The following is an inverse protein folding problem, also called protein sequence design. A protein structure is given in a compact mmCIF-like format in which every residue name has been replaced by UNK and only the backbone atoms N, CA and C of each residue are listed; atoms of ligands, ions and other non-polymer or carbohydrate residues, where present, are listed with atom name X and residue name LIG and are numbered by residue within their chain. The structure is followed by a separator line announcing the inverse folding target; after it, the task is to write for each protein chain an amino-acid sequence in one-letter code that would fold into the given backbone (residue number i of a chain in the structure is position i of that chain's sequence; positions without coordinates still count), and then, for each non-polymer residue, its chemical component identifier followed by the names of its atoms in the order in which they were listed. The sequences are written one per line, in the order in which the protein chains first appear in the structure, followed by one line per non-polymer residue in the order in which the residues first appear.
data_IF_031940077080
#
_entry.id   IF_031940077080
#
_cell.length_a   1.000
_cell.length_b   1.000
_cell.length_c   1.000
_cell.angle_alpha   90.00
_cell.angle_beta   90.00
_cell.angle_gamma   90.00
#
_symmetry.space_group_name_H-M   'P 1'
#
loop_
_entity.id
_entity.type
_entity.pdbx_description
1 polymer ?
#
# COMPACT_ATOMS: atom_id res chain seq x y z
N UNK A 1 12.89 24.96 9.69
CA UNK A 1 12.57 23.73 9.75
C UNK A 1 11.14 23.45 9.95
N UNK A 2 10.67 22.26 9.16
CA UNK A 2 8.76 22.07 9.43
C UNK A 2 8.63 20.68 9.01
N UNK A 3 8.87 19.92 10.53
CA UNK A 3 8.51 18.56 10.81
C UNK A 3 7.39 18.21 10.30
N UNK A 4 6.97 16.83 9.36
CA UNK A 4 5.87 16.35 9.70
C UNK A 4 4.93 16.22 11.03
N UNK A 5 4.38 16.95 11.14
CA UNK A 5 2.93 16.43 12.55
C UNK A 5 2.62 15.23 12.51
N UNK A 6 2.19 14.55 11.63
CA UNK A 6 1.85 13.51 10.88
C UNK A 6 2.20 12.42 11.02
N UNK A 7 3.70 12.31 11.36
CA UNK A 7 4.92 11.40 10.98
C UNK A 7 4.46 9.89 11.73
N UNK A 8 4.38 10.22 13.02
CA UNK A 8 4.34 8.63 14.02
C UNK A 8 2.85 8.37 13.42
N UNK A 9 2.32 9.06 13.14
CA UNK A 9 1.28 8.41 13.25
C UNK A 9 0.92 7.70 11.55
N UNK A 10 1.77 8.44 10.28
CA UNK A 10 1.34 7.90 9.47
C UNK A 10 2.22 6.44 9.23
N UNK A 11 3.85 6.13 10.35
CA UNK A 11 4.25 5.38 10.49
C UNK A 11 2.93 4.11 11.00
N UNK A 12 2.37 4.47 12.27
CA UNK A 12 1.43 3.62 12.34
C UNK A 12 0.32 2.92 11.63
N UNK A 13 0.03 4.04 10.84
CA UNK A 13 -0.85 3.52 10.07
C UNK A 13 -0.50 2.80 8.77
N UNK A 14 0.59 3.18 8.43
CA UNK A 14 1.46 1.91 7.16
C UNK A 14 1.69 0.98 7.95
N UNK A 15 2.42 0.62 9.02
CA UNK A 15 2.80 -0.67 9.84
C UNK A 15 1.29 -1.59 9.74
N UNK A 16 0.11 -0.73 10.27
CA UNK A 16 -1.07 -1.52 10.79
C UNK A 16 -1.49 -2.23 9.26
N UNK A 17 -1.71 -1.44 8.45
CA UNK A 17 -1.98 -1.59 6.76
C UNK A 17 -1.21 -3.10 6.55
N UNK A 18 0.37 -2.73 6.58
CA UNK A 18 0.84 -3.77 5.75
C UNK A 18 0.90 -5.13 6.56
N UNK A 19 0.67 -4.84 7.88
CA UNK A 19 0.51 -6.44 9.13
C UNK A 19 -1.08 -6.94 8.36
N UNK A 20 -2.05 -6.32 8.12
CA UNK A 20 -3.47 -7.28 7.82
C UNK A 20 -2.92 -7.12 6.34
N UNK A 21 -2.26 -6.92 5.53
CA UNK A 21 -2.28 -6.99 4.60
C UNK A 21 -1.45 -8.27 4.72
N UNK A 22 -0.10 -8.54 4.75
CA UNK A 22 0.53 -9.65 5.20
C UNK A 22 0.31 -10.55 5.98
N UNK A 23 -0.72 -10.53 7.16
CA UNK A 23 -1.20 -11.44 7.82
C UNK A 23 -2.54 -12.07 7.24
N UNK A 24 -3.16 -11.51 6.87
CA UNK A 24 -4.78 -12.30 6.14
C UNK A 24 -4.71 -11.93 4.69
N UNK A 25 -4.02 -11.92 3.80
CA UNK A 25 -4.02 -11.81 2.49
C UNK A 25 -2.36 -12.38 2.02
N UNK A 26 -2.68 -13.08 0.79
CA UNK A 26 -1.90 -12.98 -0.24
C UNK A 26 -1.77 -12.16 -1.66
N UNK A 27 -0.99 -11.56 -1.91
CA UNK A 27 -1.32 -10.71 -2.60
C UNK A 27 -0.37 -10.59 -4.14
N UNK A 28 -0.56 -10.26 -5.31
CA UNK A 28 0.45 -10.41 -6.34
C UNK A 28 -0.09 -8.71 -7.26
N UNK A 29 1.10 -8.32 -7.77
CA UNK A 29 0.88 -7.34 -8.89
C UNK A 29 -0.27 -7.41 -10.35
N UNK A 30 -1.09 -7.16 -10.81
CA UNK A 30 -1.96 -7.61 -11.47
C UNK A 30 -1.32 -6.68 -12.53
N UNK A 31 -1.90 -5.23 -12.85
CA UNK A 31 -1.60 -4.52 -13.78
C UNK A 31 -0.83 -3.15 -12.98
N UNK A 32 -0.52 -2.09 -13.91
CA UNK A 32 0.44 -0.88 -13.18
C UNK A 32 1.61 -0.67 -12.95
N UNK A 33 1.87 -0.12 -11.76
CA UNK A 33 3.43 0.47 -11.48
C UNK A 33 4.36 1.34 -12.63
N UNK A 34 3.65 1.97 -13.43
CA UNK A 34 4.03 3.27 -14.00
C UNK A 34 3.84 4.24 -13.13
N UNK A 35 5.01 4.82 -12.31
CA UNK A 35 5.42 5.61 -11.45
C UNK A 35 5.72 6.85 -12.00
N UNK A 36 4.98 8.14 -11.89
CA UNK A 36 5.32 9.21 -12.19
C UNK A 36 5.09 9.96 -11.19
N UNK A 37 6.92 11.44 -11.37
CA UNK A 37 6.61 12.19 -10.02
C UNK A 37 6.19 13.65 -10.72
N UNK A 38 5.26 14.17 -11.01
CA UNK A 38 5.03 15.69 -11.62
C UNK A 38 3.83 16.35 -10.50
N UNK A 39 4.31 17.66 -9.43
CA UNK A 39 5.35 17.19 -8.23
C UNK A 39 5.33 15.42 -7.40
N UNK A 40 3.79 15.95 -7.11
CA UNK A 40 3.35 14.67 -6.14
C UNK A 40 3.98 12.93 -6.94
N UNK A 41 4.12 11.84 -6.15
CA UNK A 41 4.20 10.67 -6.25
C UNK A 41 3.15 10.45 -7.22
N UNK A 42 2.74 9.68 -8.52
CA UNK A 42 1.59 9.50 -8.80
C UNK A 42 1.66 7.73 -9.45
N UNK A 43 0.53 7.41 -9.60
CA UNK A 43 0.56 6.40 -10.66
C UNK A 43 -0.36 6.41 -12.04
N UNK A 44 -0.37 6.76 -12.90
CA UNK A 44 -1.58 7.17 -13.94
C UNK A 44 -2.72 6.65 -13.79
N UNK A 45 -2.09 5.13 -14.34
CA UNK A 45 -2.78 4.33 -14.79
C UNK A 45 -3.05 3.35 -13.36
N UNK A 46 -2.53 3.64 -12.38
CA UNK A 46 -2.94 2.90 -10.92
C UNK A 46 -2.40 1.78 -10.65
N UNK A 47 -2.22 1.19 -9.92
CA UNK A 47 -1.21 0.03 -9.16
C UNK A 47 -2.49 -0.68 -8.77
N UNK A 48 -2.68 -1.97 -9.50
CA UNK A 48 -3.58 -2.93 -9.17
C UNK A 48 -2.98 -3.96 -8.87
N UNK A 49 -3.77 -4.47 -7.68
CA UNK A 49 -3.46 -5.62 -7.36
C UNK A 49 -4.16 -6.32 -7.36
N UNK A 50 -4.44 -7.99 -7.20
CA UNK A 50 -5.06 -9.09 -6.81
C UNK A 50 -4.82 -9.20 -4.85
N UNK A 51 -6.19 -9.81 -4.43
CA UNK A 51 -6.01 -9.70 -2.89
C UNK A 51 -7.10 -11.28 -3.11
N UNK A 52 -6.43 -11.95 -2.18
CA UNK A 52 -6.74 -13.69 -1.78
C UNK A 52 -6.79 -13.84 -0.52
N UNK A 53 -7.93 -14.48 -0.11
CA UNK A 53 -7.83 -14.14 1.60
C UNK A 53 -6.75 -15.78 2.20
N UNK A 54 -6.06 -15.63 2.98
CA UNK A 54 -5.24 -16.77 3.65
C UNK A 54 -5.95 -17.85 4.06
N UNK A 55 -7.33 -17.22 4.54
CA UNK A 55 -7.86 -18.48 5.60
C UNK A 55 -9.40 -18.87 4.81
N UNK A 56 -9.47 -18.32 3.58
CA UNK A 56 -10.54 -18.93 2.96
C UNK A 56 -10.21 -20.13 1.94
N UNK A 57 -8.98 -21.00 2.26
CA UNK A 57 -8.80 -22.24 2.19
C UNK A 57 -8.45 -23.18 2.91
N UNK A 58 -9.97 -23.38 3.89
CA UNK A 58 -9.96 -24.34 4.37
C UNK A 58 -11.13 -24.49 3.50
#
# INVERSE_FOLDING_TARGET
MRFCVGTDFTKVQMAVFLHCLVTKYRWEPIKGGNMLRTPGLQFPDGFHVRLMEKNRME
#
